data_IF_490095280175
#
_entry.id   IF_490095280175
#
_cell.length_a   1.000
_cell.length_b   1.000
_cell.length_c   1.000
_cell.angle_alpha   90.00
_cell.angle_beta   90.00
_cell.angle_gamma   90.00
#
_symmetry.space_group_name_H-M   'P 1'
#
loop_
_entity.id
_entity.type
_entity.pdbx_description
1 polymer ?
#
# COMPACT_ATOMS: atom_id res chain seq x y z
N UNK A 1 -25.43 -16.21 -9.50
CA UNK A 1 -25.58 -14.79 -10.13
C UNK A 1 -26.80 -14.09 -11.04
N UNK A 2 -27.73 -13.69 -10.41
CA UNK A 2 -28.93 -13.14 -10.73
C UNK A 2 -28.53 -11.76 -11.34
N UNK A 3 -28.04 -11.44 -12.32
CA UNK A 3 -27.61 -10.47 -12.86
C UNK A 3 -29.08 -9.55 -13.35
N UNK A 4 -29.94 -9.09 -12.50
CA UNK A 4 -31.34 -8.41 -12.69
C UNK A 4 -30.74 -7.37 -13.42
N UNK A 5 -31.28 -7.49 -14.92
CA UNK A 5 -30.73 -6.48 -16.17
C UNK A 5 -31.80 -5.40 -15.83
N UNK A 6 -32.12 -4.48 -14.80
CA UNK A 6 -32.77 -3.91 -14.66
C UNK A 6 -31.94 -2.51 -14.76
N UNK A 7 -32.45 -1.25 -15.86
CA UNK A 7 -31.94 -0.06 -16.21
C UNK A 7 -31.28 0.73 -15.39
N UNK A 8 -31.45 0.77 -13.87
CA UNK A 8 -30.92 1.36 -12.72
C UNK A 8 -29.60 0.70 -12.16
N UNK A 9 -29.97 -0.84 -12.26
CA UNK A 9 -28.54 -1.02 -11.82
C UNK A 9 -27.64 -0.98 -12.71
N UNK A 10 -28.06 -0.74 -14.19
CA UNK A 10 -26.26 -0.49 -15.21
C UNK A 10 -26.26 1.29 -15.07
N UNK A 11 -26.95 1.97 -14.87
CA UNK A 11 -26.91 3.27 -14.18
C UNK A 11 -25.66 3.17 -13.27
N UNK A 12 -26.34 2.79 -11.86
CA UNK A 12 -25.59 2.50 -10.72
C UNK A 12 -24.25 2.10 -11.36
N UNK A 13 -24.08 1.19 -11.77
CA UNK A 13 -22.35 0.22 -11.80
C UNK A 13 -21.67 1.26 -12.80
N UNK A 14 -22.46 1.81 -14.29
CA UNK A 14 -21.61 3.01 -14.92
C UNK A 14 -21.04 3.85 -14.11
N UNK A 15 -22.12 4.86 -12.94
CA UNK A 15 -21.30 5.69 -11.97
C UNK A 15 -20.32 5.06 -10.90
N UNK A 16 -20.56 4.37 -10.54
CA UNK A 16 -19.50 2.95 -9.44
C UNK A 16 -17.98 2.82 -10.50
N UNK A 17 -17.92 2.56 -11.51
CA UNK A 17 -17.28 2.85 -12.36
C UNK A 17 -16.18 3.60 -13.08
N UNK A 18 -16.83 4.64 -13.31
CA UNK A 18 -16.37 6.26 -13.33
C UNK A 18 -15.84 6.21 -12.39
N UNK A 19 -16.50 6.40 -10.78
CA UNK A 19 -15.96 7.12 -9.65
C UNK A 19 -14.36 6.40 -9.89
N UNK A 20 -14.41 4.76 -9.56
CA UNK A 20 -13.69 3.93 -9.73
C UNK A 20 -12.50 4.44 -10.79
N UNK A 21 -12.54 4.74 -11.83
CA UNK A 21 -11.81 5.22 -12.83
C UNK A 21 -11.14 6.45 -12.80
N UNK A 22 -11.82 7.68 -11.90
CA UNK A 22 -11.10 8.67 -11.78
C UNK A 22 -10.11 8.21 -10.67
N UNK A 23 -10.84 7.77 -9.72
CA UNK A 23 -9.81 7.41 -8.59
C UNK A 23 -8.85 6.93 -8.69
N UNK A 24 -8.67 6.18 -9.51
CA UNK A 24 -7.76 5.16 -10.43
C UNK A 24 -6.04 6.28 -11.18
N UNK A 25 -7.49 6.69 -11.81
CA UNK A 25 -6.43 8.31 -12.60
C UNK A 25 -5.83 9.47 -11.35
N UNK A 26 -6.49 10.10 -10.33
CA UNK A 26 -5.74 10.45 -9.76
C UNK A 26 -4.62 10.10 -8.63
N UNK A 27 -4.76 8.53 -8.48
CA UNK A 27 -3.71 8.04 -7.51
C UNK A 27 -2.31 7.45 -8.87
N UNK A 28 -2.71 6.71 -9.78
CA UNK A 28 -1.57 6.29 -11.04
C UNK A 28 -0.69 7.44 -11.83
N UNK A 29 -1.63 8.64 -11.72
CA UNK A 29 -0.80 9.75 -12.93
C UNK A 29 0.23 10.25 -12.29
N UNK A 30 0.44 10.70 -10.35
CA UNK A 30 1.56 10.83 -10.13
C UNK A 30 2.33 9.80 -9.58
N UNK A 31 2.20 8.65 -9.16
CA UNK A 31 2.72 7.31 -9.10
C UNK A 31 3.46 7.06 -10.55
N UNK A 32 3.37 7.34 -11.93
CA UNK A 32 3.71 7.65 -12.93
C UNK A 32 5.10 8.58 -12.76
N UNK A 33 4.11 9.44 -12.57
CA UNK A 33 5.12 10.98 -12.69
C UNK A 33 6.25 10.71 -11.64
N UNK A 34 6.28 10.10 -10.65
CA UNK A 34 7.41 9.87 -9.61
C UNK A 34 8.34 9.11 -10.49
N UNK A 35 7.63 7.81 -10.91
CA UNK A 35 9.10 7.00 -11.62
C UNK A 35 9.29 7.60 -13.04
N UNK A 36 8.68 8.18 -13.52
CA UNK A 36 9.64 9.23 -14.96
C UNK A 36 10.65 9.71 -14.30
N UNK A 37 10.74 10.44 -13.08
CA UNK A 37 11.42 11.33 -12.24
C UNK A 37 12.43 10.56 -11.61
N UNK A 38 12.12 9.93 -11.07
CA UNK A 38 13.02 8.92 -10.92
C UNK A 38 14.35 8.05 -11.65
N UNK A 39 14.27 7.49 -13.19
CA UNK A 39 14.69 7.48 -14.30
C UNK A 39 15.37 8.35 -15.03
N UNK A 40 14.95 10.01 -14.55
CA UNK A 40 15.17 11.08 -15.65
C UNK A 40 16.81 11.59 -14.96
N UNK A 41 17.58 12.50 -15.56
CA UNK A 41 18.83 13.22 -15.02
C UNK A 41 18.27 14.56 -14.40
N UNK A 42 19.13 14.39 -13.27
CA UNK A 42 19.39 15.97 -12.72
C UNK A 42 18.86 17.26 -12.85
N UNK A 43 19.32 17.05 -14.02
CA UNK A 43 18.63 18.36 -15.23
C UNK A 43 17.63 18.59 -15.38
N UNK A 44 17.12 17.51 -16.33
CA UNK A 44 15.50 18.03 -16.20
C UNK A 44 14.90 17.66 -15.58
N UNK A 45 15.08 16.98 -14.40
CA UNK A 45 14.18 17.00 -12.90
C UNK A 45 14.27 18.82 -12.38
N UNK A 46 14.90 19.17 -12.08
CA UNK A 46 14.69 20.48 -11.32
C UNK A 46 14.86 21.38 -12.61
N UNK A 47 14.66 21.29 -13.95
CA UNK A 47 14.25 22.27 -14.81
C UNK A 47 12.46 22.16 -14.45
N UNK A 48 11.89 21.03 -13.76
CA UNK A 48 10.49 20.71 -14.47
C UNK A 48 10.21 20.19 -15.57
N UNK A 49 10.96 19.75 -16.46
CA UNK A 49 10.58 19.67 -17.63
C UNK A 49 10.10 18.13 -17.62
N UNK A 50 10.31 17.24 -16.83
CA UNK A 50 10.09 15.39 -16.79
C UNK A 50 8.37 15.87 -16.28
N UNK A 51 7.58 15.43 -17.85
CA UNK A 51 6.12 14.89 -18.06
C UNK A 51 6.05 13.41 -17.57
N UNK A 52 5.18 12.48 -18.20
CA UNK A 52 4.71 11.32 -18.06
C UNK A 52 6.07 10.42 -18.59
N UNK A 53 6.77 10.53 -19.23
CA UNK A 53 7.80 10.09 -20.16
C UNK A 53 9.24 10.69 -19.19
N UNK A 54 10.14 9.72 -19.29
CA UNK A 54 11.15 10.06 -18.72
C UNK A 54 12.11 11.05 -19.71
N UNK A 55 12.72 12.03 -19.31
CA UNK A 55 13.91 12.79 -20.44
C UNK A 55 15.41 12.47 -19.55
N UNK A 56 15.42 12.02 -20.50
CA UNK A 56 17.10 11.57 -20.25
C UNK A 56 17.47 10.65 -19.42
N UNK A 57 17.18 9.10 -19.99
CA UNK A 57 16.88 8.16 -19.25
C UNK A 57 18.13 7.78 -18.65
N UNK A 58 18.62 8.06 -17.33
CA UNK A 58 19.47 7.56 -16.52
C UNK A 58 19.23 6.51 -15.10
N UNK A 59 20.38 5.33 -14.83
CA UNK A 59 20.30 5.22 -13.70
C UNK A 59 21.46 5.77 -12.49
N UNK A 60 22.00 6.84 -13.30
CA UNK A 60 22.76 7.25 -11.88
C UNK A 60 22.46 7.84 -10.56
N UNK A 61 20.78 8.75 -10.77
CA UNK A 61 20.05 8.38 -9.91
C UNK A 61 20.15 7.39 -8.60
N UNK A 62 19.92 6.31 -8.72
CA UNK A 62 20.10 5.09 -8.04
C UNK A 62 21.27 4.71 -7.47
N UNK A 63 22.26 4.83 -8.66
CA UNK A 63 23.82 4.38 -8.16
C UNK A 63 23.90 5.69 -6.88
N UNK A 64 23.60 6.79 -6.86
CA UNK A 64 23.73 8.08 -6.18
C UNK A 64 22.91 7.87 -4.67
N UNK A 65 21.70 6.97 -5.06
CA UNK A 65 21.06 7.23 -3.98
C UNK A 65 21.48 5.81 -3.36
N UNK A 66 22.26 5.03 -3.68
CA UNK A 66 22.89 3.52 -2.60
C UNK A 66 23.57 4.08 -2.33
N UNK A 67 24.83 4.80 -3.23
CA UNK A 67 25.90 5.38 -2.72
C UNK A 67 25.76 5.80 -1.09
N UNK A 68 24.97 6.83 -0.91
CA UNK A 68 24.29 7.46 0.52
C UNK A 68 24.28 6.39 1.68
N UNK A 69 25.15 6.09 2.61
CA UNK A 69 25.24 5.39 3.80
C UNK A 69 24.26 5.39 4.50
N UNK A 70 23.48 6.42 4.40
CA UNK A 70 22.61 6.93 5.32
C UNK A 70 20.83 6.10 4.64
N UNK A 71 21.06 6.15 3.31
CA UNK A 71 20.14 5.94 2.69
C UNK A 71 19.81 4.42 2.51
N UNK A 72 21.08 4.14 2.59
CA UNK A 72 20.99 2.17 2.51
C UNK A 72 20.99 1.48 3.80
N UNK A 73 21.56 2.25 5.28
CA UNK A 73 21.32 1.98 5.92
C UNK A 73 19.47 2.14 6.82
N UNK A 74 19.07 3.05 6.16
CA UNK A 74 17.38 3.20 6.74
C UNK A 74 16.47 2.28 5.95
N UNK A 75 17.12 2.14 4.69
CA UNK A 75 16.22 0.87 3.74
C UNK A 75 16.49 -0.15 4.61
N UNK A 76 17.89 -0.95 5.01
CA UNK A 76 18.12 -1.91 6.03
C UNK A 76 17.50 -2.02 6.88
N UNK A 77 17.50 -0.92 7.94
CA UNK A 77 17.03 -1.09 9.10
C UNK A 77 14.98 -1.09 8.74
N UNK A 78 14.42 -0.54 7.85
CA UNK A 78 13.15 -0.72 7.81
C UNK A 78 12.75 -1.80 7.24
N UNK A 79 13.66 -2.73 6.48
CA UNK A 79 13.20 -4.03 5.70
C UNK A 79 13.41 -4.83 7.45
N UNK A 80 14.80 -5.29 8.20
CA UNK A 80 14.86 -5.60 9.39
C UNK A 80 13.29 -5.47 10.40
N UNK A 81 13.00 -4.63 10.20
CA UNK A 81 11.38 -3.84 10.98
C UNK A 81 10.74 -5.06 10.61
N UNK A 82 10.17 -4.58 9.19
CA UNK A 82 9.17 -5.32 8.95
C UNK A 82 9.14 -7.09 9.42
N UNK A 83 10.25 -7.45 8.84
CA UNK A 83 10.57 -8.97 9.24
C UNK A 83 10.67 -9.41 10.42
N UNK A 84 10.96 -8.52 11.08
CA UNK A 84 11.12 -9.05 13.05
C UNK A 84 9.41 -8.92 13.14
N UNK A 85 8.64 -7.44 12.96
CA UNK A 85 7.63 -6.73 13.56
C UNK A 85 6.53 -7.51 12.89
N UNK A 86 6.46 -8.07 11.97
CA UNK A 86 5.21 -9.00 11.59
C UNK A 86 5.10 -10.12 11.70
N UNK A 87 6.07 -11.06 11.81
CA UNK A 87 5.84 -12.43 12.16
C UNK A 87 5.53 -12.36 13.82
N UNK A 88 5.96 -11.39 15.03
CA UNK A 88 6.19 -11.02 15.94
C UNK A 88 4.34 -10.92 16.47
N UNK A 89 3.99 -9.91 15.33
CA UNK A 89 2.63 -9.34 15.50
C UNK A 89 1.41 -10.43 15.04
N UNK A 90 1.95 -11.11 14.33
CA UNK A 90 0.87 -12.17 13.64
C UNK A 90 1.66 -13.47 15.02
N UNK A 91 2.06 -13.83 15.33
CA UNK A 91 2.63 -14.63 16.81
C UNK A 91 1.64 -14.39 17.84
N UNK A 92 1.74 -12.98 18.38
CA UNK A 92 0.82 -12.44 19.44
C UNK A 92 -0.74 -12.71 18.85
N UNK A 93 -1.07 -12.05 17.77
CA UNK A 93 -2.42 -11.74 17.64
C UNK A 93 -3.25 -13.38 17.34
N UNK A 94 -2.60 -14.19 16.72
CA UNK A 94 -2.81 -15.58 16.11
C UNK A 94 -3.09 -16.28 17.78
N UNK A 95 -1.80 -16.04 18.91
CA UNK A 95 -2.24 -16.76 19.87
C UNK A 95 -3.19 -16.20 20.83
N UNK A 96 -3.81 -14.75 20.54
CA UNK A 96 -4.58 -13.92 21.52
C UNK A 96 -5.98 -14.62 20.64
N UNK A 97 -6.43 -14.39 19.37
CA UNK A 97 -7.14 -14.98 18.76
C UNK A 97 -7.39 -16.04 18.50
N UNK A 98 -6.97 -17.01 18.67
CA UNK A 98 -7.24 -18.64 18.29
C UNK A 98 -8.45 -19.23 20.01
N UNK A 99 -7.57 -18.54 21.21
CA UNK A 99 -8.61 -18.94 22.18
C UNK A 99 -10.17 -18.25 22.39
N UNK A 100 -10.05 -17.04 21.60
CA UNK A 100 -11.10 -16.15 22.10
C UNK A 100 -12.15 -16.23 20.85
N UNK A 101 -11.99 -16.83 19.40
CA UNK A 101 -12.65 -17.63 18.58
C UNK A 101 -13.40 -19.14 18.96
N UNK A 102 -12.73 -19.72 19.92
CA UNK A 102 -13.49 -20.97 19.69
C UNK A 102 -14.33 -21.47 21.69
N UNK A 103 -15.57 -20.66 21.88
CA UNK A 103 -16.10 -21.28 22.76
C UNK A 103 -16.07 -22.60 23.75
N UNK A 104 -15.50 -23.22 23.18
CA UNK A 104 -15.04 -24.29 24.10
C UNK A 104 -14.13 -24.57 24.88
N UNK A 105 -13.10 -23.02 24.41
CA UNK A 105 -11.76 -23.08 25.42
C UNK A 105 -12.69 -21.96 26.97
N UNK A 106 -12.69 -22.30 27.75
CA UNK A 106 -13.07 -21.58 28.79
C UNK A 106 -12.28 -20.74 29.86
N UNK A 107 -12.14 -19.77 29.42
CA UNK A 107 -11.05 -18.11 29.45
C UNK A 107 -12.00 -17.54 30.86
N UNK A 108 -11.61 -17.57 31.72
CA UNK A 108 -12.54 -17.02 32.13
C UNK A 108 -11.75 -15.34 32.34
N UNK A 109 -12.92 -14.59 32.25
CA UNK A 109 -12.83 -13.48 31.76
C UNK A 109 -13.24 -13.03 30.15
N UNK A 110 -13.27 -14.12 28.99
CA UNK A 110 -13.56 -14.26 28.11
C UNK A 110 -14.69 -12.91 27.62
N UNK A 111 -15.79 -13.52 28.53
CA UNK A 111 -17.18 -11.98 27.94
C UNK A 111 -16.92 -10.66 28.04
N UNK A 112 -15.57 -10.20 28.87
CA UNK A 112 -15.47 -8.66 29.02
C UNK A 112 -14.53 -8.43 27.81
N UNK A 113 -13.37 -9.51 27.57
CA UNK A 113 -12.73 -8.97 26.41
C UNK A 113 -13.30 -8.82 25.51
N UNK A 114 -14.49 -9.61 24.82
CA UNK A 114 -15.30 -9.53 23.78
C UNK A 114 -15.96 -8.03 23.57
N UNK A 115 -16.51 -7.86 24.68
CA UNK A 115 -17.31 -7.06 25.04
C UNK A 115 -16.12 -5.31 25.05
N UNK A 116 -15.56 -5.46 24.79
CA UNK A 116 -14.34 -4.37 24.98
C UNK A 116 -14.01 -4.33 23.73
N UNK A 117 -13.28 -5.36 22.84
CA UNK A 117 -13.38 -5.13 21.10
C UNK A 117 -14.45 -4.52 20.23
N UNK A 118 -15.60 -5.04 20.65
CA UNK A 118 -16.95 -4.96 19.81
C UNK A 118 -17.02 -3.45 20.10
#
# INVERSE_FOLDING_TARGET
MVRESSLKYVIVDIVIYLLLALILLSTALPFAHEIAISFSGRAPVRAKSVGLWPQEFTLDNYAAAMARKQFARALAISCLRVIVAVPATLLVAVLTAYPLAFERFQLPGRRGFLMALI
#
